data_IF_160256820533
#
_entry.id   IF_160256820533
#
_cell.length_a   1.000
_cell.length_b   1.000
_cell.length_c   1.000
_cell.angle_alpha   90.00
_cell.angle_beta   90.00
_cell.angle_gamma   90.00
#
_symmetry.space_group_name_H-M   'P 1'
#
loop_
_entity.id
_entity.type
_entity.pdbx_description
1 polymer ?
#
# COMPACT_ATOMS: atom_id res chain seq x y z
N UNK A 1 18.23 26.98 62.32
CA UNK A 1 19.16 26.78 61.78
C UNK A 1 20.18 26.82 60.37
N UNK A 2 20.61 27.53 59.79
CA UNK A 2 19.45 27.42 58.49
C UNK A 2 21.01 27.12 57.43
N UNK A 3 20.82 27.40 56.29
CA UNK A 3 21.21 27.82 54.99
C UNK A 3 21.51 26.55 54.04
N UNK A 4 20.77 26.57 52.98
CA UNK A 4 21.67 27.57 51.12
C UNK A 4 22.19 26.64 50.92
N UNK A 5 22.36 26.25 49.73
CA UNK A 5 23.01 26.50 48.26
C UNK A 5 22.67 26.01 47.11
N UNK A 6 21.83 27.17 46.39
CA UNK A 6 21.59 26.83 44.60
C UNK A 6 22.93 27.34 44.10
N UNK A 7 23.29 26.35 43.20
CA UNK A 7 24.56 27.03 42.62
C UNK A 7 24.12 26.38 41.29
N UNK A 8 24.83 26.61 40.13
CA UNK A 8 24.84 27.94 39.78
C UNK A 8 24.46 27.74 38.04
N UNK A 9 23.88 28.74 37.00
CA UNK A 9 23.71 28.44 35.30
C UNK A 9 24.95 29.56 35.30
N UNK A 10 26.15 28.95 34.66
CA UNK A 10 26.81 30.27 33.69
C UNK A 10 26.14 30.63 32.62
N UNK A 11 26.18 31.91 31.97
CA UNK A 11 25.62 33.13 31.30
C UNK A 11 26.00 33.09 30.05
N UNK A 12 24.63 33.93 29.12
CA UNK A 12 24.48 34.68 28.25
C UNK A 12 25.46 34.51 27.31
N UNK A 13 25.47 34.60 25.97
CA UNK A 13 25.86 35.61 24.38
C UNK A 13 25.01 35.51 23.94
N UNK A 14 23.73 36.94 23.50
CA UNK A 14 23.00 37.21 22.48
C UNK A 14 23.97 38.34 22.20
N UNK A 15 23.41 39.10 21.15
CA UNK A 15 23.51 38.15 19.48
C UNK A 15 24.26 39.79 18.39
N UNK A 16 25.66 38.94 17.88
CA UNK A 16 26.40 40.57 17.11
C UNK A 16 25.67 40.86 16.16
N UNK A 17 24.41 42.05 16.02
CA UNK A 17 24.47 43.12 14.70
C UNK A 17 25.79 43.86 14.66
N UNK A 18 25.83 43.46 13.35
CA UNK A 18 26.48 44.50 12.14
C UNK A 18 26.09 44.77 10.98
N UNK A 19 25.29 45.60 11.08
CA UNK A 19 25.81 47.05 10.55
C UNK A 19 25.37 47.38 9.29
N UNK A 20 24.03 48.12 8.81
CA UNK A 20 24.02 48.59 7.21
C UNK A 20 24.49 49.13 6.76
N UNK A 21 24.86 48.62 5.48
CA UNK A 21 24.64 49.33 4.29
C UNK A 21 22.88 49.87 3.90
N UNK A 22 23.05 51.16 3.44
CA UNK A 22 21.84 51.47 2.47
C UNK A 22 22.62 51.58 1.17
N UNK A 23 21.68 50.90 0.18
CA UNK A 23 21.81 50.98 -1.03
C UNK A 23 20.09 50.77 -1.65
N UNK A 24 19.53 51.73 -1.72
CA UNK A 24 18.00 51.99 -2.45
C UNK A 24 18.18 51.89 -4.39
N UNK A 25 17.66 50.93 -5.01
CA UNK A 25 17.17 50.74 -5.72
C UNK A 25 16.04 49.66 -6.43
N UNK A 26 15.31 50.34 -6.68
CA UNK A 26 13.51 49.53 -7.58
C UNK A 26 14.07 48.32 -8.24
N UNK A 27 13.95 47.22 -7.93
CA UNK A 27 13.83 45.88 -8.60
C UNK A 27 12.88 44.88 -8.11
N UNK A 28 11.34 44.94 -8.87
CA UNK A 28 10.83 43.67 -8.24
C UNK A 28 10.82 42.83 -9.14
N UNK A 29 12.12 41.80 -8.32
CA UNK A 29 11.61 40.47 -9.10
C UNK A 29 11.20 39.81 -8.23
N UNK A 30 9.98 38.99 -8.31
CA UNK A 30 9.68 37.70 -8.30
C UNK A 30 10.02 36.28 -7.77
N UNK A 31 11.33 36.12 -6.77
CA UNK A 31 11.94 35.37 -6.69
C UNK A 31 10.98 33.99 -5.69
N UNK A 32 9.71 34.00 -6.35
CA UNK A 32 8.79 32.53 -5.73
C UNK A 32 9.75 31.55 -5.89
N UNK A 33 10.73 31.14 -6.07
CA UNK A 33 11.55 29.99 -6.06
C UNK A 33 10.79 29.13 -4.97
N UNK A 34 9.85 28.50 -4.76
CA UNK A 34 9.15 27.26 -3.93
C UNK A 34 10.07 26.36 -3.78
N UNK A 35 10.97 26.53 -2.80
CA UNK A 35 11.89 24.91 -2.40
C UNK A 35 11.00 24.01 -1.45
N UNK A 36 10.70 23.49 -2.42
CA UNK A 36 9.91 22.23 -1.99
C UNK A 36 10.25 21.40 -0.28
N UNK A 37 9.62 21.29 0.54
CA UNK A 37 10.15 20.55 1.54
C UNK A 37 10.40 19.70 1.38
N UNK A 38 10.68 18.69 1.71
CA UNK A 38 10.55 17.20 1.64
C UNK A 38 10.65 16.98 3.34
N UNK A 39 9.44 17.62 4.04
CA UNK A 39 9.33 17.37 5.42
C UNK A 39 7.97 16.06 5.18
N UNK A 40 8.71 14.95 4.83
CA UNK A 40 8.18 13.44 5.11
C UNK A 40 7.64 13.40 6.83
N UNK A 41 6.80 14.00 7.30
CA UNK A 41 6.07 13.86 8.51
C UNK A 41 6.19 12.17 8.51
N UNK A 42 7.24 11.44 8.99
CA UNK A 42 6.75 10.01 9.70
C UNK A 42 6.25 10.11 11.25
N UNK A 43 4.16 9.86 10.43
CA UNK A 43 3.57 9.75 11.21
C UNK A 43 3.73 8.00 11.03
N UNK A 44 4.82 7.21 11.71
CA UNK A 44 4.48 5.78 11.41
C UNK A 44 4.21 5.63 13.65
N UNK A 45 2.50 5.83 13.26
CA UNK A 45 2.33 5.35 14.57
C UNK A 45 1.99 3.47 13.86
N UNK A 46 2.57 2.67 14.52
CA UNK A 46 2.17 1.39 14.26
C UNK A 46 3.13 0.62 15.72
N UNK A 47 1.96 0.30 16.52
CA UNK A 47 2.84 -0.11 17.91
C UNK A 47 3.92 -1.08 18.02
N UNK A 48 4.39 -1.24 19.34
CA UNK A 48 5.11 -2.12 19.63
C UNK A 48 5.07 -3.80 19.35
N UNK A 49 6.03 -4.04 18.16
CA UNK A 49 5.66 -5.88 18.27
C UNK A 49 7.09 -6.43 18.62
N UNK A 50 7.01 -6.94 19.67
CA UNK A 50 8.24 -7.30 20.43
C UNK A 50 8.71 -8.56 19.48
N UNK A 51 9.74 -8.56 19.56
CA UNK A 51 10.59 -9.52 19.32
C UNK A 51 10.96 -9.98 17.55
N UNK A 52 12.09 -9.27 17.00
CA UNK A 52 13.04 -9.58 16.31
C UNK A 52 12.91 -9.81 14.98
N UNK A 53 12.18 -8.74 13.79
CA UNK A 53 12.13 -8.73 12.46
C UNK A 53 12.73 -6.73 12.55
N UNK A 54 14.08 -6.73 11.85
CA UNK A 54 14.53 -5.57 11.50
C UNK A 54 13.79 -4.79 10.60
N UNK A 55 12.92 -4.07 11.46
CA UNK A 55 12.21 -3.27 10.55
C UNK A 55 12.97 -2.02 9.80
N UNK A 56 13.80 -2.06 8.79
CA UNK A 56 14.59 -0.89 7.96
C UNK A 56 14.59 -1.54 6.70
N UNK A 57 14.11 -1.23 5.74
CA UNK A 57 13.69 -1.49 3.91
C UNK A 57 14.65 -0.65 3.80
N UNK A 58 16.07 -0.39 3.63
CA UNK A 58 16.94 0.04 3.20
C UNK A 58 18.11 -0.48 2.47
N UNK A 59 17.80 -1.48 2.72
CA UNK A 59 18.88 -2.49 1.76
C UNK A 59 18.95 -2.38 0.11
N UNK A 60 19.82 -1.49 -0.29
CA UNK A 60 19.66 -1.81 -1.86
C UNK A 60 19.97 -2.97 -2.20
N UNK A 61 19.50 -3.97 -2.70
CA UNK A 61 19.91 -4.58 -3.29
C UNK A 61 20.67 -4.67 -4.33
N UNK A 62 22.09 -5.42 -4.62
CA UNK A 62 23.19 -5.46 -5.54
C UNK A 62 22.60 -6.05 -6.02
N UNK A 63 23.08 -5.74 -7.71
CA UNK A 63 23.05 -6.36 -9.54
C UNK A 63 23.04 -7.29 -9.43
N UNK A 64 23.67 -8.04 -8.06
CA UNK A 64 24.04 -9.09 -8.63
C UNK A 64 23.21 -10.26 -7.64
N UNK A 65 23.08 -11.24 -8.37
CA UNK A 65 21.97 -12.30 -7.90
C UNK A 65 20.35 -12.23 -7.72
N UNK A 66 20.36 -11.34 -8.61
CA UNK A 66 18.67 -11.10 -8.65
C UNK A 66 17.58 -12.48 -9.16
N UNK A 67 18.12 -13.16 -10.20
CA UNK A 67 17.68 -14.66 -10.19
C UNK A 67 17.39 -15.38 -9.21
N UNK A 68 19.05 -15.42 -8.86
CA UNK A 68 18.32 -16.30 -7.93
C UNK A 68 17.98 -15.95 -6.34
N UNK A 69 17.83 -15.01 -6.40
CA UNK A 69 17.48 -14.18 -5.23
C UNK A 69 15.32 -14.62 -5.64
N UNK A 70 15.61 -14.26 -6.34
CA UNK A 70 14.00 -14.63 -7.17
C UNK A 70 13.59 -16.26 -6.87
N UNK A 71 14.75 -17.07 -6.96
CA UNK A 71 14.33 -18.92 -7.46
C UNK A 71 14.32 -19.01 -6.02
N UNK A 72 14.82 -19.02 -5.46
CA UNK A 72 15.30 -19.07 -3.62
C UNK A 72 13.90 -18.52 -3.08
N UNK A 73 13.19 -17.00 -3.26
CA UNK A 73 12.04 -16.79 -2.62
C UNK A 73 10.78 -17.51 -3.59
N UNK A 74 10.87 -18.25 -4.18
CA UNK A 74 9.55 -19.29 -4.83
C UNK A 74 9.96 -20.36 -4.38
N UNK A 75 11.00 -20.95 -4.16
CA UNK A 75 11.09 -22.67 -3.77
C UNK A 75 10.44 -22.49 -2.00
N UNK A 76 11.11 -21.33 -1.66
CA UNK A 76 10.48 -20.94 -0.27
C UNK A 76 8.79 -20.66 0.14
N UNK A 77 7.93 -20.10 -0.95
CA UNK A 77 6.94 -20.81 -0.90
C UNK A 77 6.07 -21.84 -1.67
N UNK A 78 7.07 -22.79 -1.71
CA UNK A 78 6.37 -24.63 -1.91
C UNK A 78 6.27 -24.79 -0.74
N UNK A 79 7.00 -24.57 0.38
CA UNK A 79 7.38 -24.99 1.59
C UNK A 79 5.80 -25.14 2.09
N UNK A 80 6.10 -26.82 3.01
CA UNK A 80 4.28 -26.43 3.87
C UNK A 80 4.54 -25.33 5.13
N UNK A 81 5.70 -25.44 5.69
CA UNK A 81 6.18 -24.66 7.14
C UNK A 81 5.09 -23.32 6.52
N UNK A 82 4.35 -22.63 7.25
CA UNK A 82 3.71 -21.68 6.85
C UNK A 82 4.65 -20.11 7.67
N UNK A 83 5.86 -19.88 8.24
CA UNK A 83 6.60 -19.07 8.29
C UNK A 83 7.97 -19.23 7.36
N UNK A 84 8.22 -20.17 6.55
CA UNK A 84 8.77 -20.59 5.57
C UNK A 84 8.37 -19.69 4.30
N UNK A 85 7.11 -20.36 4.43
CA UNK A 85 6.52 -19.09 2.95
C UNK A 85 6.30 -17.87 3.29
N UNK A 86 5.84 -17.46 4.12
CA UNK A 86 5.64 -15.88 4.59
C UNK A 86 6.86 -15.34 4.92
N UNK A 87 8.43 -15.77 4.82
CA UNK A 87 9.61 -15.38 4.56
C UNK A 87 9.84 -15.00 2.84
N UNK A 88 9.34 -16.16 2.37
CA UNK A 88 9.48 -15.94 0.68
C UNK A 88 8.44 -15.07 0.46
N UNK A 89 7.53 -14.50 1.02
CA UNK A 89 6.66 -13.29 0.80
C UNK A 89 7.65 -12.38 0.41
N UNK A 90 7.71 -11.98 1.62
CA UNK A 90 8.57 -11.19 2.13
C UNK A 90 9.76 -10.07 1.24
N UNK A 91 10.42 -11.60 0.84
CA UNK A 91 11.33 -11.48 -0.20
C UNK A 91 11.27 -11.25 -1.46
N UNK A 92 9.99 -11.66 -1.81
CA UNK A 92 9.28 -11.06 -3.08
C UNK A 92 9.02 -9.57 -3.23
N UNK A 93 8.35 -9.26 -1.94
CA UNK A 93 7.51 -7.94 -1.82
C UNK A 93 9.01 -6.91 -1.45
N UNK A 94 9.74 -7.34 -1.08
CA UNK A 94 11.38 -6.64 -0.70
C UNK A 94 12.24 -6.27 -2.53
N UNK A 95 11.54 -7.64 -3.05
CA UNK A 95 12.19 -7.60 -4.47
C UNK A 95 11.53 -6.61 -5.51
N UNK A 96 10.47 -7.03 -5.50
CA UNK A 96 9.91 -6.21 -6.37
C UNK A 96 9.14 -4.96 -5.83
N UNK A 97 9.55 -4.23 -4.91
CA UNK A 97 9.23 -3.07 -4.78
C UNK A 97 10.64 -2.15 -4.87
N UNK A 98 11.83 -3.01 -5.07
CA UNK A 98 13.07 -2.47 -5.02
C UNK A 98 13.78 -2.48 -6.18
N UNK A 99 13.41 -3.21 -7.03
CA UNK A 99 14.46 -3.56 -8.52
C UNK A 99 12.92 -3.53 -9.74
N UNK A 100 12.97 -3.44 -10.64
CA UNK A 100 12.04 -3.60 -11.48
C UNK A 100 12.77 -4.77 -12.60
N UNK A 101 12.00 -5.84 -12.84
CA UNK A 101 12.69 -7.14 -13.24
C UNK A 101 11.65 -7.73 -14.39
N UNK A 102 11.02 -7.31 -14.96
CA UNK A 102 10.30 -7.48 -16.47
C UNK A 102 10.26 -8.84 -16.83
N UNK A 103 11.55 -9.17 -17.67
CA UNK A 103 11.79 -10.21 -18.25
C UNK A 103 12.15 -11.42 -17.21
N UNK A 104 12.60 -11.43 -15.69
CA UNK A 104 12.66 -12.30 -15.23
C UNK A 104 11.41 -12.90 -14.62
N UNK A 105 10.43 -11.80 -14.16
CA UNK A 105 9.15 -12.16 -13.62
C UNK A 105 8.36 -12.81 -14.52
N UNK A 106 8.36 -11.98 -16.15
CA UNK A 106 7.78 -12.81 -17.44
C UNK A 106 7.99 -14.00 -17.65
N UNK A 107 9.86 -14.49 -17.40
CA UNK A 107 9.55 -15.94 -17.87
C UNK A 107 8.99 -16.85 -17.07
N UNK A 108 9.04 -16.54 -15.51
CA UNK A 108 8.52 -17.36 -14.47
C UNK A 108 6.73 -17.16 -14.14
N UNK A 109 6.39 -16.37 -14.85
CA UNK A 109 4.79 -15.80 -14.63
C UNK A 109 3.78 -16.82 -13.86
N UNK A 110 3.68 -17.98 -14.90
CA UNK A 110 2.84 -19.22 -14.37
C UNK A 110 3.37 -19.80 -13.33
N UNK A 111 4.41 -19.66 -12.38
CA UNK A 111 5.44 -20.32 -11.34
C UNK A 111 4.58 -19.53 -10.60
N UNK A 112 5.24 -18.20 -10.60
CA UNK A 112 4.75 -17.46 -9.53
C UNK A 112 3.17 -16.90 -8.88
N UNK A 113 2.06 -17.13 -10.26
CA UNK A 113 1.02 -17.37 -10.09
C UNK A 113 0.09 -18.81 -9.50
N UNK A 114 0.99 -20.27 -9.88
CA UNK A 114 1.07 -21.48 -9.52
C UNK A 114 0.82 -21.36 -7.78
N UNK A 115 1.98 -20.65 -7.12
CA UNK A 115 3.12 -20.57 -6.16
C UNK A 115 1.67 -19.67 -4.92
N UNK A 116 1.58 -18.17 -5.57
CA UNK A 116 1.18 -17.09 -5.06
C UNK A 116 -0.62 -17.46 -5.02
N UNK A 117 -1.37 -18.07 -5.87
CA UNK A 117 -2.45 -17.97 -5.74
C UNK A 117 -3.09 -18.81 -4.44
N UNK A 118 -2.13 -20.15 -3.67
CA UNK A 118 -2.65 -20.89 -2.62
C UNK A 118 -2.44 -19.73 -1.32
N UNK A 119 -1.34 -19.03 -1.56
CA UNK A 119 -1.02 -18.08 -0.31
C UNK A 119 -2.47 -17.10 -0.10
N UNK A 120 -3.01 -16.38 -1.38
CA UNK A 120 -4.17 -15.89 -1.56
C UNK A 120 -5.26 -16.63 -0.57
N UNK A 121 -5.39 -17.62 -1.56
CA UNK A 121 -7.04 -18.53 -0.97
C UNK A 121 -6.86 -19.04 0.38
N UNK A 122 -6.07 -19.35 0.85
CA UNK A 122 -5.43 -20.37 2.34
C UNK A 122 -4.79 -19.90 3.25
N UNK A 123 -4.12 -18.93 3.06
CA UNK A 123 -2.84 -17.72 3.89
C UNK A 123 -3.50 -17.87 5.06
N UNK A 124 -2.92 -18.07 6.50
CA UNK A 124 -3.28 -16.87 7.57
C UNK A 124 -3.57 -15.74 7.17
N UNK A 125 -4.31 -14.40 7.87
CA UNK A 125 -3.91 -13.08 8.08
C UNK A 125 -2.89 -12.50 7.37
N UNK A 126 -1.92 -12.84 8.12
CA UNK A 126 -0.33 -12.66 7.93
C UNK A 126 -0.44 -12.95 6.90
N UNK A 127 0.26 -13.95 6.15
CA UNK A 127 -0.01 -15.00 4.89
C UNK A 127 -0.30 -13.90 3.64
N UNK A 128 -1.66 -14.06 4.18
CA UNK A 128 -2.76 -13.20 3.03
C UNK A 128 -2.22 -12.34 2.31
N UNK A 129 -2.04 -11.29 3.81
CA UNK A 129 -1.77 -9.93 3.51
C UNK A 129 -0.57 -9.75 2.76
N UNK A 130 0.63 -10.38 2.86
CA UNK A 130 1.91 -10.02 2.40
C UNK A 130 1.67 -10.68 0.78
N UNK A 131 0.68 -12.53 0.80
CA UNK A 131 0.16 -12.42 -0.72
C UNK A 131 -0.28 -11.46 -1.30
N UNK A 132 -1.06 -10.67 -0.47
CA UNK A 132 -1.81 -9.62 -1.71
C UNK A 132 -1.14 -8.27 -1.60
N UNK A 133 -0.12 -8.13 -1.69
CA UNK A 133 1.00 -7.05 -1.69
C UNK A 133 2.08 -7.52 -2.70
N UNK A 134 2.49 -8.74 -3.09
CA UNK A 134 3.07 -9.16 -3.83
C UNK A 134 2.19 -9.65 -5.28
N UNK A 135 1.02 -9.78 -5.02
CA UNK A 135 0.61 -9.95 -6.21
C UNK A 135 0.08 -8.84 -6.65
N UNK A 136 -0.49 -7.69 -6.22
CA UNK A 136 -0.20 -6.28 -6.75
C UNK A 136 1.35 -5.56 -7.25
N UNK A 137 2.37 -6.08 -6.31
CA UNK A 137 3.66 -5.86 -7.02
C UNK A 137 4.20 -6.55 -8.50
N UNK A 138 3.53 -8.31 -8.06
CA UNK A 138 3.89 -8.55 -9.27
C UNK A 138 3.14 -7.88 -10.76
N UNK A 139 1.69 -8.40 -10.71
CA UNK A 139 1.29 -7.48 -11.60
C UNK A 139 1.71 -5.95 -12.18
N UNK A 140 1.92 -5.34 -11.59
CA UNK A 140 3.20 -4.14 -11.64
C UNK A 140 4.35 -4.25 -11.98
N UNK A 141 5.33 -5.08 -12.02
CA UNK A 141 5.85 -6.11 -12.78
C UNK A 141 6.18 -6.12 -13.91
N UNK A 142 5.08 -6.87 -14.18
CA UNK A 142 4.45 -7.26 -15.83
C UNK A 142 4.07 -6.07 -16.72
N UNK A 143 3.30 -5.02 -15.97
CA UNK A 143 2.79 -3.63 -16.58
C UNK A 143 2.29 -4.02 -17.79
N UNK A 144 2.03 -5.15 -18.38
CA UNK A 144 0.94 -5.72 -19.30
C UNK A 144 -0.84 -6.00 -18.91
N UNK A 145 -1.69 -5.82 -19.71
CA UNK A 145 -3.04 -6.63 -19.28
C UNK A 145 -2.84 -8.18 -19.45
N UNK A 146 -3.68 -8.55 -18.74
CA UNK A 146 -3.40 -10.16 -18.34
C UNK A 146 -4.80 -10.53 -17.95
N UNK A 147 -5.91 -10.94 -18.86
CA UNK A 147 -7.19 -10.89 -18.14
C UNK A 147 -7.31 -12.27 -17.66
N UNK A 148 -7.05 -13.61 -17.90
CA UNK A 148 -6.23 -14.91 -17.15
C UNK A 148 -5.64 -14.81 -15.45
N UNK A 149 -4.52 -13.68 -15.96
CA UNK A 149 -4.10 -13.77 -14.23
C UNK A 149 -5.43 -13.24 -13.62
N UNK A 150 -5.99 -11.38 -13.87
CA UNK A 150 -7.05 -10.64 -13.50
C UNK A 150 -7.85 -11.95 -12.43
N UNK A 151 -8.73 -12.92 -13.91
CA UNK A 151 -9.56 -13.61 -12.83
C UNK A 151 -8.93 -14.61 -12.08
N UNK A 152 -8.08 -15.09 -12.41
CA UNK A 152 -7.42 -15.99 -10.99
C UNK A 152 -7.23 -15.33 -9.99
N UNK A 153 -6.52 -14.50 -9.44
CA UNK A 153 -6.81 -13.44 -8.47
C UNK A 153 -7.91 -12.96 -8.25
N UNK A 154 -8.63 -12.57 -9.02
CA UNK A 154 -10.48 -11.93 -8.33
C UNK A 154 -11.07 -13.44 -7.65
N UNK A 155 -11.33 -14.52 -8.45
CA UNK A 155 -11.57 -15.73 -8.01
C UNK A 155 -10.89 -16.10 -6.63
N UNK A 156 -9.40 -15.80 -6.04
CA UNK A 156 -8.72 -15.61 -4.85
C UNK A 156 -9.46 -14.75 -4.23
N UNK A 157 -9.34 -13.96 -4.09
CA UNK A 157 -9.63 -12.50 -3.32
C UNK A 157 -11.25 -12.63 -2.92
N UNK A 158 -12.07 -12.15 -4.03
CA UNK A 158 -13.19 -11.74 -4.27
C UNK A 158 -14.21 -12.53 -2.47
N UNK A 159 -13.81 -14.12 -2.82
CA UNK A 159 -14.74 -14.86 -1.58
C UNK A 159 -14.07 -14.47 0.01
N UNK A 160 -13.29 -13.83 0.06
CA UNK A 160 -12.58 -13.82 1.37
C UNK A 160 -12.63 -11.59 1.56
N UNK A 161 -12.72 -11.15 0.34
CA UNK A 161 -12.97 -9.94 0.82
C UNK A 161 -14.71 -9.97 1.13
N UNK A 162 -15.70 -10.40 0.63
CA UNK A 162 -16.95 -10.73 0.78
C UNK A 162 -17.64 -11.08 2.47
N UNK A 163 -16.19 -12.47 2.43
CA UNK A 163 -16.66 -12.73 3.59
C UNK A 163 -16.61 -12.17 5.01
N UNK A 164 -17.16 -11.53 5.79
CA UNK A 164 -17.53 -10.86 6.82
C UNK A 164 -17.16 -11.84 8.27
N UNK A 165 -16.57 -12.80 8.10
CA UNK A 165 -16.18 -13.38 9.38
C UNK A 165 -14.64 -13.76 9.10
N UNK A 166 -14.29 -13.07 8.17
CA UNK A 166 -12.58 -12.83 8.16
C UNK A 166 -12.28 -11.20 8.24
N UNK A 167 -11.01 -11.37 8.84
CA UNK A 167 -10.27 -9.98 9.97
C UNK A 167 -10.59 -9.13 8.76
N UNK A 168 -10.87 -8.13 9.42
CA UNK A 168 -10.79 -6.21 8.45
C UNK A 168 -9.76 -6.02 7.78
N UNK A 169 -8.71 -6.93 8.69
CA UNK A 169 -7.29 -5.56 8.62
C UNK A 169 -6.63 -6.75 7.38
N UNK A 170 -7.11 -8.21 6.96
CA UNK A 170 -6.78 -8.81 5.96
C UNK A 170 -7.66 -8.47 4.36
N UNK A 171 -9.36 -8.26 5.04
CA UNK A 171 -10.28 -7.43 3.83
C UNK A 171 -9.83 -6.43 3.07
N UNK A 172 -9.00 -6.00 4.24
CA UNK A 172 -8.73 -4.06 3.76
C UNK A 172 -7.34 -4.27 3.21
N UNK A 173 -6.47 -5.25 3.21
CA UNK A 173 -5.35 -5.21 2.46
C UNK A 173 -5.82 -6.10 0.98
N UNK A 174 -6.84 -6.36 0.53
CA UNK A 174 -7.43 -7.65 -0.24
C UNK A 174 -8.50 -6.39 -1.19
N UNK A 175 -8.91 -5.83 -0.80
CA UNK A 175 -9.78 -4.58 -0.98
C UNK A 175 -8.68 -3.24 -1.72
N UNK A 176 -7.90 -3.03 -1.42
CA UNK A 176 -6.42 -2.68 -2.41
C UNK A 176 -6.05 -3.59 -3.04
N UNK A 177 -5.16 -4.45 -3.13
CA UNK A 177 -4.87 -5.31 -4.04
C UNK A 177 -5.83 -5.72 -5.06
N UNK A 178 -6.97 -6.15 -5.34
CA UNK A 178 -7.67 -6.10 -6.09
C UNK A 178 -8.16 -4.81 -6.57
N UNK A 179 -8.35 -3.50 -6.82
CA UNK A 179 -8.18 -2.67 -7.19
C UNK A 179 -6.80 -2.34 -8.01
N UNK A 180 -5.68 -2.46 -7.94
CA UNK A 180 -4.71 -2.55 -8.17
C UNK A 180 -4.47 -3.36 -9.74
N UNK A 181 -4.66 -4.85 -9.19
CA UNK A 181 -4.57 -6.19 -10.23
C UNK A 181 -5.56 -5.78 -11.15
N UNK A 182 -7.21 -4.93 -10.94
CA UNK A 182 -8.05 -4.43 -11.71
C UNK A 182 -7.34 -3.82 -12.79
N UNK A 183 -6.68 -2.89 -12.01
CA UNK A 183 -6.45 -1.31 -13.05
C UNK A 183 -5.08 -1.98 -13.83
N UNK A 184 -4.49 -2.63 -13.27
CA UNK A 184 -3.13 -3.21 -14.23
C UNK A 184 -3.58 -4.24 -15.36
N UNK A 185 -4.36 -5.59 -15.18
CA UNK A 185 -4.29 -6.58 -15.80
C UNK A 185 -5.77 -6.74 -16.59
N UNK A 186 -6.85 -6.34 -15.84
CA UNK A 186 -7.93 -5.96 -16.70
C UNK A 186 -7.80 -5.36 -17.69
N UNK A 187 -8.45 -5.81 -19.60
CA UNK A 187 -8.54 -5.24 -20.39
C UNK A 187 -9.92 -4.80 -20.72
N UNK A 188 -10.70 -5.52 -20.16
CA UNK A 188 -12.66 -5.67 -19.77
C UNK A 188 -12.88 -4.67 -19.07
N UNK A 189 -13.50 -3.28 -19.67
CA UNK A 189 -13.58 -1.75 -18.87
C UNK A 189 -15.14 -2.96 -18.18
N UNK A 190 -15.77 -3.88 -18.47
CA UNK A 190 -17.39 -4.42 -17.94
C UNK A 190 -16.68 -5.35 -16.62
N UNK A 191 -15.70 -5.81 -16.16
CA UNK A 191 -14.57 -6.90 -15.31
C UNK A 191 -14.33 -5.52 -14.09
N UNK A 192 -13.70 -4.47 -14.91
CA UNK A 192 -13.74 -2.81 -13.69
C UNK A 192 -15.30 -2.74 -13.17
N UNK A 193 -16.09 -2.60 -13.71
CA UNK A 193 -17.51 -1.66 -13.11
C UNK A 193 -18.04 -2.88 -12.24
N UNK A 194 -18.12 -4.01 -12.65
CA UNK A 194 -18.12 -5.03 -11.58
C UNK A 194 -17.77 -5.36 -10.45
N UNK A 195 -15.98 -4.77 -10.48
CA UNK A 195 -15.41 -4.79 -9.29
C UNK A 195 -15.93 -4.11 -8.23
N UNK A 196 -16.66 -2.55 -8.88
CA UNK A 196 -16.54 -1.45 -8.66
C UNK A 196 -18.09 -1.85 -7.86
N UNK A 197 -18.59 -2.22 -8.20
CA UNK A 197 -20.16 -2.41 -7.94
C UNK A 197 -20.16 -3.18 -6.53
N UNK A 198 -18.77 -4.01 -6.44
CA UNK A 198 -18.43 -5.07 -5.55
C UNK A 198 -17.82 -4.16 -4.47
N UNK A 199 -16.95 -3.59 -4.29
CA UNK A 199 -16.38 -2.57 -3.73
C UNK A 199 -17.75 -1.42 -2.96
N UNK A 200 -18.47 -1.51 -3.58
CA UNK A 200 -19.54 -0.60 -3.54
C UNK A 200 -19.95 -0.79 -2.21
N UNK A 201 -20.38 -2.39 -2.55
CA UNK A 201 -21.73 -3.31 -1.58
C UNK A 201 -20.80 -3.27 0.14
N UNK A 202 -19.38 -2.91 0.23
CA UNK A 202 -18.79 -3.07 1.22
C UNK A 202 -18.78 -1.67 2.25
N UNK A 203 -18.20 -0.36 1.43
CA UNK A 203 -18.79 0.75 2.05
C UNK A 203 -19.75 1.19 2.01
N UNK A 204 -20.89 0.76 1.23
CA UNK A 204 -22.15 1.04 1.40
C UNK A 204 -22.99 1.11 2.82
N UNK A 205 -22.37 0.12 3.44
CA UNK A 205 -22.73 -0.11 4.95
C UNK A 205 -22.71 1.02 5.47
N UNK A 206 -21.47 2.41 5.56
CA UNK A 206 -21.40 3.05 6.27
C UNK A 206 -22.32 4.54 6.10
N UNK A 207 -23.21 3.88 4.73
CA UNK A 207 -24.26 5.49 4.41
C UNK A 207 -25.21 5.31 5.39
N UNK A 208 -25.61 6.58 5.69
CA UNK A 208 -26.72 6.85 6.56
C UNK A 208 -27.63 5.61 6.22
N UNK A 209 -28.70 5.36 7.43
CA UNK A 209 -29.41 4.24 7.25
C UNK A 209 -30.82 4.88 7.04
N UNK A 210 -31.78 3.97 6.37
CA UNK A 210 -33.53 4.80 6.03
C UNK A 210 -33.83 5.21 7.06
N UNK A 211 -33.70 5.61 8.68
CA UNK A 211 -34.32 6.35 9.70
C UNK A 211 -33.25 7.15 9.77
N UNK A 212 -32.47 7.82 9.59
CA UNK A 212 -31.47 8.67 9.50
C UNK A 212 -30.37 8.55 10.22
N UNK A 213 -30.13 7.51 10.98
CA UNK A 213 -29.18 6.91 11.87
C UNK A 213 -27.92 6.61 10.90
N UNK A 214 -26.94 7.59 11.60
CA UNK A 214 -25.41 7.13 11.15
C UNK A 214 -24.89 5.26 11.86
N UNK A 215 -24.81 4.16 10.92
CA UNK A 215 -24.16 3.13 11.38
C UNK A 215 -22.95 3.79 12.20
N UNK A 216 -22.94 2.66 13.51
CA UNK A 216 -21.59 2.67 14.41
C UNK A 216 -20.43 1.89 13.54
N UNK A 217 -19.42 2.37 12.77
CA UNK A 217 -18.26 1.31 12.54
C UNK A 217 -17.19 1.49 13.31
N UNK A 218 -16.68 0.53 13.62
CA UNK A 218 -15.49 0.20 14.38
C UNK A 218 -14.23 1.16 13.35
N UNK A 219 -12.88 0.95 14.18
CA UNK A 219 -11.95 1.53 13.67
C UNK A 219 -11.52 0.61 12.53
N UNK A 220 -11.19 -0.73 12.21
CA UNK A 220 -10.92 -1.61 11.76
C UNK A 220 -11.90 -1.71 10.48
N UNK A 221 -13.34 -1.56 10.28
CA UNK A 221 -13.91 -1.76 9.80
C UNK A 221 -13.91 -0.10 9.14
N UNK A 222 -13.82 0.70 9.22
CA UNK A 222 -13.47 2.13 8.77
C UNK A 222 -12.40 2.19 7.46
N UNK A 223 -11.19 1.41 8.13
CA UNK A 223 -10.21 1.08 7.15
C UNK A 223 -10.33 0.39 6.04
N UNK A 224 -11.58 -0.81 6.36
CA UNK A 224 -11.83 -1.79 5.25
C UNK A 224 -12.39 -0.56 4.25
N UNK A 225 -13.69 0.04 4.50
CA UNK A 225 -14.21 0.79 4.02
C UNK A 225 -13.83 1.80 3.46
N UNK A 226 -12.35 2.96 3.96
CA UNK A 226 -11.49 3.76 3.41
C UNK A 226 -10.78 3.34 2.04
N UNK A 227 -10.54 1.47 2.49
CA UNK A 227 -9.63 1.07 1.41
C UNK A 227 -10.63 0.54 0.37
N UNK A 228 -11.44 0.22 0.22
CA UNK A 228 -12.61 -0.36 -0.57
C UNK A 228 -12.93 1.01 -1.45
N UNK A 229 -13.63 1.95 -0.87
CA UNK A 229 -13.58 3.69 -1.60
C UNK A 229 -12.76 3.64 -2.14
N UNK A 230 -11.54 3.76 -1.51
CA UNK A 230 -9.85 4.43 -2.47
C UNK A 230 -9.83 3.37 -3.35
N UNK A 231 -9.77 1.88 -3.94
CA UNK A 231 -10.01 1.13 -4.64
C UNK A 231 -10.97 1.56 -5.73
N UNK A 232 -12.14 1.88 -5.35
CA UNK A 232 -13.74 2.21 -6.16
C UNK A 232 -12.93 3.41 -6.80
N UNK A 233 -12.80 4.70 -6.13
CA UNK A 233 -12.43 5.88 -6.80
C UNK A 233 -11.09 5.95 -7.44
N UNK A 234 -9.91 5.18 -7.59
CA UNK A 234 -9.12 4.83 -7.97
C UNK A 234 -9.74 3.84 -10.08
N UNK A 235 -10.40 3.10 -9.74
CA UNK A 235 -11.03 2.40 -10.68
C UNK A 235 -11.85 3.47 -11.84
N UNK A 236 -12.21 4.47 -10.94
CA UNK A 236 -13.44 5.31 -11.71
C UNK A 236 -12.51 5.97 -12.36
N UNK A 237 -11.53 6.76 -11.54
CA UNK A 237 -10.37 7.71 -12.39
C UNK A 237 -9.72 7.42 -13.65
N UNK A 238 -9.72 6.30 -13.94
CA UNK A 238 -9.15 5.48 -15.23
C UNK A 238 -10.08 5.14 -16.29
N UNK A 239 -11.41 5.16 -16.00
CA UNK A 239 -12.80 4.54 -16.90
C UNK A 239 -12.65 6.30 -17.81
N UNK A 240 -13.07 6.24 -19.03
CA UNK A 240 -13.73 6.64 -19.97
C UNK A 240 -15.15 7.45 -19.65
N UNK A 241 -15.44 8.63 -19.89
CA UNK A 241 -16.33 9.90 -19.37
C UNK A 241 -17.60 9.30 -19.77
N UNK A 242 -18.60 8.34 -20.78
CA UNK A 242 -19.44 7.69 -20.79
C UNK A 242 -19.96 6.77 -19.71
N UNK A 243 -19.08 5.83 -19.37
CA UNK A 243 -19.10 4.63 -18.19
C UNK A 243 -19.19 5.34 -17.17
N UNK A 244 -18.10 6.63 -16.70
CA UNK A 244 -18.43 7.21 -15.31
C UNK A 244 -19.76 8.21 -14.91
N UNK A 245 -19.96 8.99 -15.96
CA UNK A 245 -21.71 8.99 -15.74
C UNK A 245 -22.89 8.63 -15.31
N UNK A 246 -22.62 6.76 -16.07
CA UNK A 246 -23.54 6.18 -15.43
C UNK A 246 -23.91 5.42 -13.92
N UNK A 247 -22.31 5.56 -13.53
CA UNK A 247 -21.86 4.75 -12.47
C UNK A 247 -22.29 5.92 -11.53
N UNK A 248 -22.31 7.23 -11.66
CA UNK A 248 -22.41 8.46 -10.51
C UNK A 248 -24.03 8.55 -10.26
N UNK A 249 -24.58 8.34 -11.32
CA UNK A 249 -25.90 8.46 -11.27
C UNK A 249 -26.78 7.77 -10.49
N UNK A 250 -26.47 6.49 -10.37
CA UNK A 250 -27.09 5.38 -9.79
C UNK A 250 -27.08 5.22 -8.02
#
# INVERSE_FOLDING_TARGET
MPKHLKKDRPPRNAPNKTARADVDDDVVTDDGLSVCSNVSDATSIYDEVEAGIPTATNVILSSDNLDEKLDSALEELRNKDLKTREHGLHALQVLFSQKYLPDQVTARSENIIEQLIPCVKKGNESEGKLAAIVASLFCIQLGEPNDDLYVKFREAIMPILRDETQSSSLRTSYAQAIGIICFIASEDISSSVDLMKSLETIFAKSYINNDGTVPLVTRDLQELHTAALSSWCFLLSTMPNNHAHDLIRM
#
